data_IF_970922760549
#
_entry.id   IF_970922760549
#
_cell.length_a   1.000
_cell.length_b   1.000
_cell.length_c   1.000
_cell.angle_alpha   90.00
_cell.angle_beta   90.00
_cell.angle_gamma   90.00
#
_symmetry.space_group_name_H-M   'P 1'
#
loop_
_entity.id
_entity.type
_entity.pdbx_description
1 polymer ?
#
# COMPACT_ATOMS: atom_id res chain seq x y z
N UNK A 1 -15.96 22.83 5.78
CA UNK A 1 -16.88 21.63 5.17
C UNK A 1 -15.68 20.03 4.75
N UNK A 2 -15.89 19.26 5.09
CA UNK A 2 -15.05 18.25 4.56
C UNK A 2 -15.15 17.76 3.58
N UNK A 3 -14.36 17.74 2.59
CA UNK A 3 -14.44 16.87 1.07
C UNK A 3 -14.54 15.75 1.41
N UNK A 4 -15.13 14.90 0.97
CA UNK A 4 -15.06 13.04 0.31
C UNK A 4 -14.95 12.66 -0.70
N UNK A 5 -14.49 11.68 -1.12
CA UNK A 5 -14.39 11.16 -2.41
C UNK A 5 -14.39 9.60 -2.01
N UNK A 6 -15.72 9.06 -2.91
CA UNK A 6 -15.76 7.12 -2.47
C UNK A 6 -15.52 6.90 -4.08
N UNK A 7 -14.34 5.41 -3.96
CA UNK A 7 -13.95 4.68 -5.28
C UNK A 7 -15.00 3.74 -4.80
N UNK A 8 -14.84 2.54 -6.16
CA UNK A 8 -16.28 2.61 -6.08
C UNK A 8 -15.50 1.12 -7.66
N UNK A 9 -15.44 0.23 -6.90
CA UNK A 9 -14.50 -1.08 -7.53
C UNK A 9 -15.79 -2.36 -7.65
N UNK A 10 -15.77 -3.05 -8.77
CA UNK A 10 -16.71 -4.05 -9.18
C UNK A 10 -16.20 -5.59 -8.85
N UNK A 11 -16.28 -6.45 -8.40
CA UNK A 11 -15.17 -7.28 -8.67
C UNK A 11 -16.19 -8.69 -8.81
N UNK A 12 -16.40 -9.17 -10.06
CA UNK A 12 -16.87 -10.22 -10.82
C UNK A 12 -16.24 -11.46 -10.95
N UNK A 13 -17.08 -12.57 -11.38
CA UNK A 13 -16.69 -14.39 -11.96
C UNK A 13 -16.22 -14.83 -10.41
N UNK A 14 -15.06 -14.95 -10.85
CA UNK A 14 -13.94 -15.83 -9.92
C UNK A 14 -13.05 -15.07 -8.45
N UNK A 15 -13.56 -13.66 -8.76
CA UNK A 15 -12.41 -12.82 -8.04
C UNK A 15 -11.75 -13.37 -7.74
N UNK A 16 -10.67 -13.58 -6.44
CA UNK A 16 -9.16 -13.42 -6.68
C UNK A 16 -8.30 -14.80 -7.46
N UNK A 17 -9.54 -15.82 -7.76
CA UNK A 17 -9.43 -17.06 -8.00
C UNK A 17 -9.72 -17.33 -9.60
N UNK A 18 -9.48 -15.75 -10.36
CA UNK A 18 -9.94 -15.47 -12.09
C UNK A 18 -11.06 -14.65 -12.26
N UNK A 19 -11.17 -13.81 -11.25
CA UNK A 19 -12.10 -12.81 -11.74
C UNK A 19 -11.36 -11.80 -12.14
N UNK A 20 -12.23 -10.24 -12.51
CA UNK A 20 -11.84 -9.05 -12.81
C UNK A 20 -12.39 -8.13 -11.60
N UNK A 21 -11.85 -7.21 -11.66
CA UNK A 21 -11.93 -5.69 -10.95
C UNK A 21 -11.95 -4.72 -12.37
N UNK A 22 -13.26 -3.77 -11.86
CA UNK A 22 -13.45 -2.80 -12.61
C UNK A 22 -14.12 -1.52 -12.23
N UNK A 23 -13.20 -0.70 -12.00
CA UNK A 23 -13.72 1.04 -11.48
C UNK A 23 -15.08 1.19 -12.45
N UNK A 24 -16.02 1.99 -11.23
CA UNK A 24 -17.09 2.45 -11.94
C UNK A 24 -17.16 3.58 -12.99
N UNK A 25 -15.70 4.56 -12.80
CA UNK A 25 -15.39 5.58 -13.61
C UNK A 25 -14.19 4.47 -15.07
N UNK A 26 -14.23 3.15 -15.32
CA UNK A 26 -13.35 2.46 -16.19
C UNK A 26 -11.35 2.80 -15.54
N UNK A 27 -11.59 3.54 -14.73
CA UNK A 27 -10.01 4.14 -14.74
C UNK A 27 -9.40 3.15 -14.15
N UNK A 28 -10.05 1.73 -13.19
CA UNK A 28 -8.65 0.80 -13.18
C UNK A 28 -9.72 -0.56 -13.56
N UNK A 29 -9.00 -1.36 -13.93
CA UNK A 29 -9.95 -2.38 -14.56
C UNK A 29 -8.53 -3.35 -14.13
N UNK A 30 -8.59 -4.83 -13.86
CA UNK A 30 -7.59 -5.63 -14.25
C UNK A 30 -8.23 -6.97 -14.20
N UNK A 31 -7.92 -7.93 -14.48
CA UNK A 31 -7.73 -9.33 -14.51
C UNK A 31 -7.23 -10.33 -13.22
N UNK A 32 -7.92 -11.06 -12.54
CA UNK A 32 -7.05 -11.00 -10.87
C UNK A 32 -6.64 -12.83 -11.35
N UNK A 33 -5.83 -13.52 -10.88
CA UNK A 33 -5.28 -14.48 -10.70
C UNK A 33 -4.70 -14.85 -9.08
N UNK A 34 -4.79 -16.16 -9.23
CA UNK A 34 -3.72 -17.03 -8.05
C UNK A 34 -2.48 -16.56 -8.34
N UNK A 35 -1.90 -16.22 -7.74
CA UNK A 35 0.04 -16.38 -7.74
C UNK A 35 0.67 -17.67 -7.46
N UNK A 36 1.55 -18.22 -8.57
CA UNK A 36 2.09 -19.38 -8.75
C UNK A 36 2.61 -19.62 -7.50
N UNK A 37 3.19 -18.94 -6.50
CA UNK A 37 3.84 -19.15 -5.23
C UNK A 37 2.60 -19.87 -4.05
N UNK A 38 1.40 -19.66 -4.72
CA UNK A 38 -0.10 -19.99 -3.69
C UNK A 38 -0.72 -21.26 -4.61
N UNK A 39 0.03 -21.49 -5.55
CA UNK A 39 -0.43 -22.58 -6.32
C UNK A 39 -0.99 -22.64 -7.46
N UNK A 40 -1.60 -21.64 -8.05
CA UNK A 40 -2.16 -20.84 -9.09
C UNK A 40 -1.46 -20.57 -10.46
N UNK A 41 -2.13 -20.66 -11.75
CA UNK A 41 -1.62 -20.10 -12.67
C UNK A 41 -0.66 -19.06 -12.93
N UNK A 42 -0.99 -17.87 -11.60
CA UNK A 42 -0.07 -16.52 -12.37
C UNK A 42 -0.60 -16.29 -13.58
N UNK A 43 0.16 -14.84 -13.93
CA UNK A 43 0.05 -14.42 -15.26
C UNK A 43 -1.18 -12.90 -15.20
N UNK A 44 -1.17 -12.76 -14.09
CA UNK A 44 -2.25 -11.75 -13.63
C UNK A 44 -2.31 -11.18 -12.26
N UNK A 45 -2.68 -10.05 -11.95
CA UNK A 45 -2.22 -9.54 -10.78
C UNK A 45 -3.37 -10.07 -9.74
N UNK A 46 -3.25 -9.96 -8.39
CA UNK A 46 -4.07 -10.02 -7.32
C UNK A 46 -4.42 -9.09 -5.95
N UNK A 47 -5.23 -9.60 -5.25
CA UNK A 47 -5.90 -8.33 -4.41
C UNK A 47 -4.39 -7.58 -3.47
N UNK A 48 -3.33 -8.59 -2.91
CA UNK A 48 -2.60 -8.27 -2.33
C UNK A 48 -1.21 -6.97 -3.21
N UNK A 49 -1.50 -7.22 -4.41
CA UNK A 49 -0.62 -6.17 -5.07
C UNK A 49 -1.96 -5.34 -5.50
N UNK A 50 -2.95 -4.88 -5.05
CA UNK A 50 -3.81 -3.98 -5.51
C UNK A 50 -3.89 -3.10 -3.94
N UNK A 51 -3.77 -3.79 -2.70
CA UNK A 51 -4.02 -3.69 -1.63
C UNK A 51 -2.48 -2.45 -1.32
N UNK A 52 -1.68 -3.07 -1.91
CA UNK A 52 0.10 -2.67 -2.17
C UNK A 52 0.14 -1.29 -2.68
N UNK A 53 -0.22 -1.29 -4.05
CA UNK A 53 -0.70 -0.33 -4.78
C UNK A 53 -1.25 0.92 -4.25
N UNK A 54 -2.42 0.84 -3.85
CA UNK A 54 -3.57 1.93 -2.99
C UNK A 54 -2.54 2.20 -1.83
N UNK A 55 -1.55 1.29 -0.73
CA UNK A 55 -0.99 1.36 0.67
C UNK A 55 0.12 2.58 0.01
N UNK A 56 1.35 1.67 -0.83
CA UNK A 56 2.09 2.81 -1.37
C UNK A 56 2.01 4.02 -1.92
N UNK A 57 1.06 3.84 -3.03
CA UNK A 57 0.92 5.49 -3.63
C UNK A 57 -0.16 6.36 -2.59
N UNK A 58 -0.80 5.95 -1.26
CA UNK A 58 -1.28 7.03 -0.19
C UNK A 58 -0.16 7.28 0.53
N UNK A 59 1.23 6.60 0.70
CA UNK A 59 1.66 6.68 1.67
C UNK A 59 2.77 7.84 1.59
N UNK A 60 2.92 7.91 0.01
CA UNK A 60 3.90 9.09 -0.58
C UNK A 60 3.14 9.68 -0.21
N UNK A 61 2.00 10.08 -0.60
CA UNK A 61 1.19 11.42 -0.33
C UNK A 61 1.20 11.72 1.28
N UNK A 62 1.33 10.56 2.01
CA UNK A 62 1.38 11.05 3.60
C UNK A 62 3.17 11.88 3.54
N UNK A 63 4.13 11.05 2.62
CA UNK A 63 5.33 11.75 3.43
C UNK A 63 5.08 12.52 3.03
N UNK A 64 5.38 13.32 1.87
CA UNK A 64 4.96 14.77 1.21
C UNK A 64 4.41 15.92 1.85
N UNK A 65 3.28 15.34 2.63
CA UNK A 65 2.60 16.01 3.28
C UNK A 65 2.99 16.01 5.20
N UNK A 66 3.86 15.43 5.48
CA UNK A 66 4.72 14.88 6.91
C UNK A 66 6.37 16.01 6.47
N UNK A 67 6.35 16.07 5.19
CA UNK A 67 7.72 16.79 4.71
C UNK A 67 7.06 18.40 5.04
N UNK A 68 6.24 19.09 4.22
CA UNK A 68 5.63 20.16 4.25
C UNK A 68 5.20 20.26 5.37
N UNK A 69 4.83 20.04 6.58
CA UNK A 69 4.46 20.45 8.08
C UNK A 69 5.57 20.70 8.38
N UNK A 70 6.93 20.07 8.10
CA UNK A 70 7.94 20.30 8.96
C UNK A 70 8.91 21.24 8.25
N UNK A 71 8.99 21.64 7.30
CA UNK A 71 9.03 22.97 6.23
C UNK A 71 10.78 21.89 5.63
N UNK A 72 10.44 20.70 5.62
CA UNK A 72 11.65 20.16 4.35
C UNK A 72 11.26 19.19 3.40
N UNK A 73 12.11 19.84 2.20
CA UNK A 73 12.07 19.64 0.98
C UNK A 73 12.73 18.49 0.93
N UNK A 74 11.73 17.66 -0.19
CA UNK A 74 12.50 16.51 -0.96
C UNK A 74 12.57 16.75 -2.14
N UNK A 75 13.71 16.27 -2.53
CA UNK A 75 13.94 15.83 -4.02
C UNK A 75 13.41 14.96 -4.86
N UNK A 76 12.87 13.76 -3.60
CA UNK A 76 12.41 12.34 -4.53
C UNK A 76 11.95 11.53 -3.21
N UNK A 77 10.88 10.96 -3.79
CA UNK A 77 10.08 10.01 -2.65
C UNK A 77 9.84 9.15 -3.67
N UNK A 78 10.32 7.43 -3.02
CA UNK A 78 9.43 6.30 -3.46
C UNK A 78 9.21 5.43 -2.60
N UNK A 79 8.14 4.82 -2.31
CA UNK A 79 7.39 3.95 -1.50
C UNK A 79 7.40 2.36 -2.22
N UNK A 80 8.10 1.27 -1.25
CA UNK A 80 7.46 0.02 -2.01
C UNK A 80 6.53 -0.35 -0.93
N UNK A 81 5.76 -0.87 -1.07
CA UNK A 81 4.49 -1.67 -0.13
C UNK A 81 4.54 -3.14 -0.07
N UNK A 82 5.51 -3.89 0.69
CA UNK A 82 5.42 -5.45 0.10
C UNK A 82 4.28 -6.26 1.38
N UNK A 83 2.83 -6.42 0.70
CA UNK A 83 2.16 -7.05 1.51
C UNK A 83 1.66 -8.20 1.30
N UNK A 84 1.84 -9.13 2.47
CA UNK A 84 2.35 -10.62 2.73
C UNK A 84 0.73 -11.30 3.23
N UNK A 85 0.07 -12.09 2.23
CA UNK A 85 -0.85 -12.93 2.69
C UNK A 85 -0.35 -14.48 3.52
N UNK A 86 -0.70 -14.16 4.86
CA UNK A 86 -0.13 -15.58 5.64
C UNK A 86 -1.50 -16.08 5.81
N UNK A 87 -1.11 -17.32 5.29
CA UNK A 87 -1.85 -18.66 5.15
C UNK A 87 -1.41 -20.24 5.96
N UNK A 88 -1.47 -19.46 7.17
CA UNK A 88 -0.63 -20.67 8.20
C UNK A 88 -1.54 -21.72 8.55
N UNK A 89 -2.89 -21.54 8.88
CA UNK A 89 -4.17 -22.19 9.30
C UNK A 89 -5.23 -21.92 8.06
N UNK A 90 -6.02 -22.61 7.44
CA UNK A 90 -6.97 -22.52 6.01
C UNK A 90 -8.29 -22.10 6.87
N UNK A 91 -8.60 -21.89 8.24
CA UNK A 91 -9.40 -20.90 8.39
C UNK A 91 -8.84 -19.53 8.74
N UNK A 92 -7.47 -19.45 8.96
CA UNK A 92 -7.47 -18.05 9.00
C UNK A 92 -6.24 -17.43 8.08
N UNK A 93 -6.79 -16.29 7.58
CA UNK A 93 -6.36 -15.84 6.55
C UNK A 93 -5.36 -14.54 7.13
N UNK A 94 -4.19 -14.06 7.61
CA UNK A 94 -3.58 -12.71 8.13
C UNK A 94 -2.87 -11.97 7.07
N UNK A 95 -2.89 -10.51 7.38
CA UNK A 95 -2.10 -9.82 6.36
C UNK A 95 -0.83 -9.29 7.17
N UNK A 96 0.85 -8.91 6.91
CA UNK A 96 1.20 -8.46 7.59
C UNK A 96 2.04 -7.35 6.05
N UNK A 97 3.19 -6.03 6.45
CA UNK A 97 3.09 -5.41 5.70
C UNK A 97 4.71 -4.54 6.09
N UNK A 98 5.75 -4.39 4.98
CA UNK A 98 6.50 -3.56 5.15
C UNK A 98 6.56 -2.69 3.84
N UNK A 99 6.89 -1.26 4.46
CA UNK A 99 7.00 -0.03 3.39
C UNK A 99 8.24 0.40 3.35
N UNK A 100 8.97 0.18 2.52
CA UNK A 100 10.06 0.87 2.15
C UNK A 100 10.22 2.39 1.78
N UNK A 101 10.92 3.29 2.12
CA UNK A 101 11.15 4.44 1.81
C UNK A 101 12.46 4.74 1.24
N UNK A 102 12.11 5.34 0.20
CA UNK A 102 13.46 6.27 0.02
C UNK A 102 13.67 7.18 -0.42
N UNK A 103 14.49 8.59 0.56
CA UNK A 103 13.72 9.39 0.16
C UNK A 103 15.42 10.26 -0.26
N UNK A 104 15.16 11.25 -1.13
CA UNK A 104 16.04 12.12 -1.51
C UNK A 104 16.26 13.32 -1.13
N UNK A 105 17.64 14.02 -0.75
CA UNK A 105 17.07 15.39 -0.87
C UNK A 105 17.02 15.82 1.17
N UNK A 106 17.48 14.21 1.69
CA UNK A 106 17.52 14.38 3.47
C UNK A 106 18.56 13.87 3.62
N UNK A 107 19.07 14.29 4.81
CA UNK A 107 19.67 13.28 5.61
C UNK A 107 18.73 11.52 6.53
N UNK A 108 19.77 10.79 7.19
CA UNK A 108 19.35 9.67 7.08
C UNK A 108 18.31 9.30 8.73
N UNK A 109 18.63 10.62 9.53
CA UNK A 109 17.48 10.93 10.73
C UNK A 109 16.20 11.52 9.98
N UNK A 110 15.98 12.40 9.43
CA UNK A 110 14.96 13.43 8.75
C UNK A 110 14.14 12.27 8.17
N UNK A 111 14.44 11.32 7.26
CA UNK A 111 14.00 10.29 6.19
C UNK A 111 13.32 9.32 7.66
N UNK A 112 14.01 8.51 8.22
CA UNK A 112 13.00 8.35 9.55
C UNK A 112 12.06 8.72 10.24
N UNK A 113 12.34 9.80 10.66
CA UNK A 113 11.36 10.98 11.43
C UNK A 113 9.98 11.34 9.97
N UNK A 114 10.44 11.47 8.67
CA UNK A 114 9.28 11.58 7.81
C UNK A 114 8.33 9.94 7.89
N UNK A 115 9.01 9.01 7.42
CA UNK A 115 8.41 8.13 7.46
C UNK A 115 7.83 7.63 8.43
N UNK A 116 8.05 7.76 10.27
CA UNK A 116 7.22 7.93 11.21
C UNK A 116 6.03 8.71 11.37
N UNK A 117 6.10 9.84 10.73
CA UNK A 117 5.11 10.92 10.48
C UNK A 117 4.41 10.35 9.65
N UNK A 118 4.53 10.20 8.52
CA UNK A 118 3.68 9.77 7.42
C UNK A 118 2.97 8.41 7.61
N UNK A 119 3.48 7.56 8.66
CA UNK A 119 2.51 6.15 8.78
C UNK A 119 1.42 6.66 10.22
N UNK A 120 1.98 7.92 10.90
CA UNK A 120 0.53 8.49 11.82
C UNK A 120 -0.21 9.21 10.68
N UNK A 121 -0.01 10.08 9.76
CA UNK A 121 -0.93 10.46 8.73
C UNK A 121 -1.84 9.57 7.77
N UNK A 122 -1.61 8.35 7.31
CA UNK A 122 -1.44 7.78 6.37
C UNK A 122 -2.57 7.24 6.44
N UNK A 123 -4.23 7.08 6.24
CA UNK A 123 -5.54 6.44 6.47
C UNK A 123 -5.19 4.90 6.19
N UNK A 124 -4.32 4.73 5.08
CA UNK A 124 -4.37 2.85 5.25
C UNK A 124 -3.87 2.36 6.52
N UNK A 125 -2.08 3.60 7.40
CA UNK A 125 -1.49 2.94 8.47
C UNK A 125 -2.79 2.66 9.39
N UNK A 126 -3.72 4.73 9.26
CA UNK A 126 -4.99 4.00 10.50
C UNK A 126 -5.48 2.73 10.51
N UNK A 127 -5.91 2.65 9.27
CA UNK A 127 -6.75 1.38 9.03
C UNK A 127 -6.16 -0.15 9.46
N UNK A 128 -5.17 -0.26 9.05
CA UNK A 128 -4.50 -1.30 10.02
C UNK A 128 -3.39 -1.49 11.00
N UNK A 129 -3.37 -0.16 11.66
CA UNK A 129 -2.93 0.15 13.35
C UNK A 129 -3.43 -0.78 14.36
N UNK A 130 -2.33 -1.65 14.36
CA UNK A 130 -3.26 -2.79 15.51
C UNK A 130 -3.84 -3.77 15.64
N UNK A 131 -4.13 -4.02 14.15
CA UNK A 131 -4.60 -4.93 13.55
C UNK A 131 -3.58 -5.98 12.84
N UNK A 132 -2.61 -5.51 11.87
CA UNK A 132 -2.03 -6.23 11.40
C UNK A 132 -0.17 -5.92 11.74
N UNK A 133 0.78 -6.83 11.85
CA UNK A 133 2.47 -5.90 11.71
C UNK A 133 2.56 -5.18 10.66
N UNK A 134 3.30 -4.43 11.06
CA UNK A 134 3.63 -2.85 9.80
C UNK A 134 5.23 -2.44 10.09
N UNK A 135 5.84 -2.65 9.13
CA UNK A 135 7.08 -2.56 9.56
C UNK A 135 7.73 -1.20 8.45
N UNK A 136 7.99 0.09 8.95
CA UNK A 136 8.21 1.00 8.37
C UNK A 136 9.60 0.97 8.06
N UNK A 137 10.55 1.41 6.87
CA UNK A 137 12.03 1.16 6.62
C UNK A 137 12.06 2.43 5.77
N UNK A 138 13.23 3.68 6.33
CA UNK A 138 13.20 4.94 5.85
C UNK A 138 14.99 4.45 5.40
N UNK A 139 15.23 5.13 4.13
CA UNK A 139 16.24 5.24 3.85
C UNK A 139 16.57 6.47 2.91
N UNK A 140 17.72 6.99 3.07
CA UNK A 140 17.87 8.89 2.96
C UNK A 140 19.13 7.92 1.46
N UNK A 141 18.88 8.60 0.45
CA UNK A 141 19.37 8.17 -0.86
C UNK A 141 19.93 9.39 -1.92
#
# INVERSE_FOLDING_TARGET
MAATYTGVVTSTSEGRNGGRVVAEDGLLEATLAIPKELGGAGGATNPEQLFAAAWSSCFVGAVKRAATQRKVTLKGVSVEAAVTLHHDDPSEFGLSAVLKLELSGVDQRTAEELGAAAHQLCPYSKATRGNIPVTIEATAV
#
